data_IF_187764706532
#
_entry.id   IF_187764706532
#
_cell.length_a   1.000
_cell.length_b   1.000
_cell.length_c   1.000
_cell.angle_alpha   90.00
_cell.angle_beta   90.00
_cell.angle_gamma   90.00
#
_symmetry.space_group_name_H-M   'P 1'
#
loop_
_entity.id
_entity.type
_entity.pdbx_description
1 polymer ?
#
# COMPACT_ATOMS: atom_id res chain seq x y z
N UNK A 1 -12.22 42.95 23.01
CA UNK A 1 -12.10 41.41 21.86
C UNK A 1 -11.40 40.28 22.46
N UNK A 2 -11.03 40.07 24.14
CA UNK A 2 -10.82 38.56 24.17
C UNK A 2 -11.84 38.01 24.43
N UNK A 3 -12.92 38.36 25.05
CA UNK A 3 -14.05 38.05 25.53
C UNK A 3 -15.46 37.64 23.93
N UNK A 4 -15.43 38.32 23.54
CA UNK A 4 -15.62 37.84 21.77
C UNK A 4 -14.88 36.76 21.07
N UNK A 5 -13.99 36.03 21.71
CA UNK A 5 -13.51 35.17 20.66
C UNK A 5 -13.55 33.76 21.76
N UNK A 6 -13.46 34.01 23.38
CA UNK A 6 -13.93 33.27 23.95
C UNK A 6 -15.43 32.03 23.68
N UNK A 7 -15.90 33.18 23.22
CA UNK A 7 -17.35 32.79 23.34
C UNK A 7 -17.41 31.86 22.27
N UNK A 8 -17.01 32.69 20.87
CA UNK A 8 -16.80 32.01 19.77
C UNK A 8 -16.19 30.35 20.18
N UNK A 9 -15.43 30.42 20.79
CA UNK A 9 -14.77 29.42 20.99
C UNK A 9 -14.71 28.11 21.58
N UNK A 10 -16.02 28.45 22.34
CA UNK A 10 -17.19 28.04 23.38
C UNK A 10 -18.44 27.17 22.50
N UNK A 11 -18.32 28.25 21.38
CA UNK A 11 -19.78 27.69 20.82
C UNK A 11 -19.42 26.52 19.69
N UNK A 12 -18.00 26.95 19.17
CA UNK A 12 -17.51 25.65 18.70
C UNK A 12 -17.26 24.43 19.20
N UNK A 13 -16.99 24.03 20.65
CA UNK A 13 -16.49 23.48 21.46
C UNK A 13 -18.36 22.58 21.65
N UNK A 14 -18.97 23.66 22.09
CA UNK A 14 -20.46 22.99 22.44
C UNK A 14 -21.21 22.02 21.16
N UNK A 15 -20.87 22.84 20.21
CA UNK A 15 -21.31 22.37 18.74
C UNK A 15 -20.47 20.74 18.24
N UNK A 16 -19.50 20.78 18.19
CA UNK A 16 -18.50 20.23 18.04
C UNK A 16 -18.83 18.60 18.83
N UNK A 17 -19.18 18.88 20.34
CA UNK A 17 -19.39 17.85 21.29
C UNK A 17 -21.24 17.67 20.77
N UNK A 18 -22.22 18.20 20.63
CA UNK A 18 -23.31 17.80 20.05
C UNK A 18 -22.88 16.72 18.18
N UNK A 19 -22.22 17.41 17.88
CA UNK A 19 -21.88 16.59 16.50
C UNK A 19 -21.46 15.46 16.66
N UNK A 20 -20.23 15.17 17.78
CA UNK A 20 -20.24 14.02 17.85
C UNK A 20 -20.75 13.13 18.60
N UNK A 21 -21.63 13.27 19.44
CA UNK A 21 -23.08 13.04 20.09
C UNK A 21 -23.62 11.69 19.11
N UNK A 22 -24.29 12.50 17.85
CA UNK A 22 -25.01 12.59 16.97
C UNK A 22 -24.04 11.32 15.88
N UNK A 23 -22.85 11.45 15.83
CA UNK A 23 -21.88 10.78 15.01
C UNK A 23 -21.93 9.26 15.68
N UNK A 24 -21.96 9.43 17.27
CA UNK A 24 -21.90 7.78 18.03
C UNK A 24 -23.47 7.39 18.08
N UNK A 25 -24.43 8.21 17.91
CA UNK A 25 -25.34 7.53 17.26
C UNK A 25 -26.06 6.85 15.91
N UNK A 26 -25.16 7.38 14.89
CA UNK A 26 -25.15 7.14 13.55
C UNK A 26 -25.45 7.96 13.24
N UNK A 27 -26.15 9.40 13.35
CA UNK A 27 -26.86 10.29 13.10
C UNK A 27 -25.85 10.90 12.09
N UNK A 28 -25.21 10.59 11.11
CA UNK A 28 -24.22 11.16 9.90
C UNK A 28 -24.55 12.71 9.32
N UNK A 29 -26.02 12.40 8.72
CA UNK A 29 -26.48 13.61 8.56
C UNK A 29 -26.52 15.27 9.01
N UNK A 30 -27.06 14.36 10.04
CA UNK A 30 -27.74 15.28 11.41
C UNK A 30 -26.44 15.91 12.03
N UNK A 31 -24.96 14.84 12.38
CA UNK A 31 -23.41 16.22 12.47
C UNK A 31 -23.16 16.90 11.70
N UNK A 32 -23.44 16.75 10.34
CA UNK A 32 -22.16 17.59 9.09
C UNK A 32 -23.70 18.60 9.18
N UNK A 33 -24.70 18.44 9.12
CA UNK A 33 -25.80 19.98 9.12
C UNK A 33 -24.72 20.66 10.38
N UNK A 34 -24.35 20.39 11.53
CA UNK A 34 -24.25 21.08 12.96
C UNK A 34 -22.82 21.73 12.69
N UNK A 35 -21.98 21.39 12.25
CA UNK A 35 -20.65 21.80 11.61
C UNK A 35 -20.63 22.68 10.38
N UNK A 36 -21.13 22.02 9.20
CA UNK A 36 -21.47 23.00 8.59
C UNK A 36 -22.08 24.47 8.59
N UNK A 37 -22.92 24.58 9.57
CA UNK A 37 -23.58 25.89 9.86
C UNK A 37 -22.76 26.35 10.91
N UNK A 38 -21.86 26.20 11.36
CA UNK A 38 -20.37 26.78 11.90
C UNK A 38 -19.19 26.81 11.12
N UNK A 39 -19.16 26.23 10.34
CA UNK A 39 -18.33 26.80 9.59
C UNK A 39 -19.18 28.10 8.41
N UNK A 40 -20.12 28.43 8.01
CA UNK A 40 -20.68 29.12 7.32
C UNK A 40 -21.01 30.33 8.58
N UNK A 41 -21.00 30.08 9.96
CA UNK A 41 -21.07 31.25 10.78
C UNK A 41 -19.60 32.10 10.98
N UNK A 42 -18.31 30.81 11.35
CA UNK A 42 -16.99 31.82 11.03
C UNK A 42 -16.41 30.58 10.38
N UNK A 43 -16.28 31.42 8.71
CA UNK A 43 -15.15 31.17 7.39
C UNK A 43 -13.97 31.07 8.09
N UNK A 44 -13.57 31.86 8.77
CA UNK A 44 -12.18 32.58 8.76
C UNK A 44 -11.74 31.96 10.29
N UNK A 45 -12.25 31.41 10.91
CA UNK A 45 -11.93 30.63 12.28
C UNK A 45 -11.45 29.20 12.05
N UNK A 46 -9.86 28.88 12.40
CA UNK A 46 -9.36 27.49 11.87
C UNK A 46 -9.71 26.52 12.67
N UNK A 47 -10.54 26.61 14.20
CA UNK A 47 -10.83 26.07 15.14
C UNK A 47 -12.49 25.06 13.97
N UNK A 48 -13.17 26.58 13.76
CA UNK A 48 -14.20 25.94 13.04
C UNK A 48 -14.21 25.20 11.94
N UNK A 49 -13.14 25.26 11.16
CA UNK A 49 -12.79 24.46 9.82
C UNK A 49 -12.32 23.09 10.29
N UNK A 50 -11.66 23.07 11.68
CA UNK A 50 -11.38 21.94 12.22
C UNK A 50 -12.31 20.88 12.93
N UNK A 51 -13.50 21.35 13.18
CA UNK A 51 -14.63 20.62 14.11
C UNK A 51 -14.93 20.29 12.79
N UNK A 52 -15.16 20.81 11.29
CA UNK A 52 -15.78 20.54 10.50
C UNK A 52 -15.04 19.29 9.66
N UNK A 53 -13.60 19.29 10.04
CA UNK A 53 -12.77 18.00 9.84
C UNK A 53 -12.48 16.66 10.19
N UNK A 54 -12.81 17.19 11.60
CA UNK A 54 -12.86 16.00 12.44
C UNK A 54 -14.20 15.52 12.32
N UNK A 55 -15.31 15.78 12.07
CA UNK A 55 -16.45 15.09 11.95
C UNK A 55 -16.34 14.68 10.39
N UNK A 56 -16.21 15.12 9.37
CA UNK A 56 -15.67 14.90 8.00
C UNK A 56 -14.73 12.81 8.26
N UNK A 57 -13.65 13.21 8.81
CA UNK A 57 -13.50 12.20 9.65
C UNK A 57 -14.23 10.80 10.26
N UNK A 58 -15.03 11.69 11.22
CA UNK A 58 -16.02 10.44 12.14
C UNK A 58 -17.19 10.18 10.64
N UNK A 59 -17.64 10.48 9.90
CA UNK A 59 -18.42 10.14 9.13
C UNK A 59 -17.99 9.16 7.74
N UNK A 60 -16.67 9.31 7.97
CA UNK A 60 -15.47 8.16 7.12
C UNK A 60 -14.88 9.14 5.77
N UNK A 61 -15.41 10.44 5.37
CA UNK A 61 -15.05 11.46 4.46
C UNK A 61 -13.41 11.52 4.81
N UNK A 62 -12.75 11.02 4.93
CA UNK A 62 -11.37 11.25 5.40
C UNK A 62 -10.64 12.05 3.98
N UNK A 63 -10.83 11.56 2.65
CA UNK A 63 -10.04 12.59 2.02
C UNK A 63 -10.44 13.62 1.86
N UNK A 64 -11.61 14.16 1.83
CA UNK A 64 -12.15 15.61 2.02
C UNK A 64 -12.04 16.30 3.70
N UNK A 65 -11.43 15.71 4.37
CA UNK A 65 -11.07 16.07 5.93
C UNK A 65 -9.74 16.53 5.42
N UNK A 66 -8.62 15.41 4.74
CA UNK A 66 -7.32 16.08 4.33
C UNK A 66 -7.22 17.68 3.32
N UNK A 67 -8.19 17.57 2.69
CA UNK A 67 -8.37 18.56 1.94
C UNK A 67 -8.49 19.83 2.79
N UNK A 68 -9.69 19.88 3.52
CA UNK A 68 -9.94 21.01 4.78
C UNK A 68 -8.82 21.23 6.01
N UNK A 69 -8.06 20.54 5.83
CA UNK A 69 -7.07 20.85 7.06
C UNK A 69 -5.68 21.19 6.09
N UNK A 70 -5.46 20.82 5.20
CA UNK A 70 -4.67 21.46 4.34
C UNK A 70 -4.91 23.00 3.43
N UNK A 71 -6.07 23.57 3.43
CA UNK A 71 -6.30 24.66 3.68
C UNK A 71 -6.43 25.55 5.38
N UNK A 72 -6.53 25.16 5.90
CA UNK A 72 -6.28 25.23 7.59
C UNK A 72 -4.42 26.10 7.37
N UNK A 73 -3.98 24.89 7.36
CA UNK A 73 -2.35 24.62 7.01
C UNK A 73 -2.17 25.95 5.79
N UNK A 74 -2.03 26.22 5.03
CA UNK A 74 -1.78 27.24 3.82
C UNK A 74 -2.39 28.22 4.20
N UNK A 75 -3.07 28.40 4.58
CA UNK A 75 -4.01 30.26 5.35
C UNK A 75 -3.15 30.42 6.85
N UNK A 76 -2.50 29.45 7.74
CA UNK A 76 -2.27 29.43 8.73
C UNK A 76 -0.78 28.70 8.86
N UNK A 77 0.05 28.81 8.60
CA UNK A 77 1.35 27.88 8.91
C UNK A 77 1.83 28.75 10.21
N UNK A 78 2.30 26.89 10.99
CA UNK A 78 2.76 27.38 11.98
C UNK A 78 2.11 26.52 13.29
N UNK A 79 0.74 26.48 12.89
CA UNK A 79 -0.24 25.52 13.59
C UNK A 79 -0.18 24.19 13.89
N UNK A 80 0.99 23.56 15.02
CA UNK A 80 1.16 22.68 14.92
C UNK A 80 0.48 21.62 15.29
N UNK A 81 -0.91 21.49 16.09
CA UNK A 81 -2.15 20.83 16.07
C UNK A 81 -2.82 20.28 14.41
N UNK A 82 -3.08 21.28 13.73
CA UNK A 82 -3.44 21.35 12.59
C UNK A 82 -2.78 20.41 11.64
N UNK A 83 -1.39 20.64 11.46
CA UNK A 83 -0.33 20.09 10.76
C UNK A 83 -0.13 18.56 11.98
N UNK A 84 -0.28 18.11 12.65
CA UNK A 84 -0.10 17.03 13.18
C UNK A 84 -1.36 16.08 12.72
N UNK A 85 -2.71 16.50 12.63
CA UNK A 85 -3.63 15.65 12.15
C UNK A 85 -3.64 15.95 11.16
N UNK A 86 -3.42 16.21 10.57
CA UNK A 86 -3.36 16.25 9.07
C UNK A 86 -2.81 15.06 8.23
N UNK A 87 -1.00 15.46 9.44
CA UNK A 87 -0.18 13.95 9.10
C UNK A 87 -0.69 12.92 9.36
N UNK A 88 -1.14 12.44 10.02
CA UNK A 88 -1.97 11.73 11.03
C UNK A 88 -3.21 10.66 10.06
N UNK A 89 -3.80 11.82 9.23
CA UNK A 89 -4.61 11.16 8.38
C UNK A 89 -4.25 10.77 7.32
N UNK A 90 -3.07 11.28 6.69
CA UNK A 90 -2.29 11.25 5.31
C UNK A 90 -2.00 9.94 5.62
N UNK A 91 -1.11 9.76 6.65
CA UNK A 91 -0.69 8.41 7.39
C UNK A 91 -1.67 7.07 7.10
N UNK A 92 -2.84 7.43 8.02
CA UNK A 92 -3.48 6.32 8.42
C UNK A 92 -4.21 6.06 6.24
N UNK A 93 -4.10 6.97 5.83
CA UNK A 93 -5.36 6.67 4.49
C UNK A 93 -3.53 5.97 3.40
N UNK A 94 -2.26 6.33 3.60
CA UNK A 94 -1.09 6.28 2.70
C UNK A 94 -1.41 3.93 3.16
N UNK A 95 -1.47 4.15 4.54
CA UNK A 95 -1.07 2.37 4.83
C UNK A 95 -2.30 1.42 4.09
N UNK A 96 -3.05 1.91 4.24
CA UNK A 96 -4.34 0.98 3.39
C UNK A 96 -4.09 0.97 1.91
N UNK A 97 -3.83 1.94 1.08
CA UNK A 97 -3.40 2.40 -0.01
C UNK A 97 -2.34 1.16 -0.54
N UNK A 98 -1.13 1.53 0.26
CA UNK A 98 0.16 0.40 0.01
C UNK A 98 -0.27 -1.26 -0.12
N UNK A 99 -1.69 -1.46 0.82
CA UNK A 99 -1.58 -2.73 1.28
C UNK A 99 -2.50 -3.29 -0.53
N UNK A 100 -3.33 -2.39 -0.79
CA UNK A 100 -4.25 -2.73 -1.90
C UNK A 100 -2.90 -2.28 -2.99
N UNK A 101 -2.07 -1.29 -3.23
CA UNK A 101 -1.15 -2.03 -4.11
C UNK A 101 -0.25 -2.89 -4.35
N UNK A 102 -0.05 -3.37 -3.03
CA UNK A 102 0.88 -4.84 -2.89
C UNK A 102 -0.17 -6.04 -3.36
N UNK A 103 -1.23 -5.78 -3.39
CA UNK A 103 -2.41 -6.85 -3.77
C UNK A 103 -2.32 -7.04 -5.24
N UNK A 104 -2.72 -5.74 -5.49
CA UNK A 104 -3.02 -5.16 -7.22
C UNK A 104 -1.52 -6.06 -8.30
N UNK A 105 -0.11 -5.64 -7.48
CA UNK A 105 0.77 -6.21 -8.01
C UNK A 105 0.47 -7.39 -8.04
N UNK A 106 0.70 -8.44 -6.69
CA UNK A 106 0.73 -10.07 -6.49
C UNK A 106 -0.37 -10.21 -7.51
N UNK A 107 -1.84 -9.46 -7.35
CA UNK A 107 -2.61 -10.30 -8.37
C UNK A 107 -2.29 -10.24 -9.98
N UNK A 108 -1.56 -9.14 -10.73
CA UNK A 108 -0.99 -9.41 -12.06
C UNK A 108 0.29 -10.00 -11.63
N UNK A 109 0.92 -10.44 -11.13
CA UNK A 109 2.20 -11.33 -11.09
C UNK A 109 2.05 -13.00 -11.49
N UNK A 110 0.60 -13.06 -11.48
CA UNK A 110 0.05 -14.65 -11.96
C UNK A 110 -0.54 -14.26 -13.13
N UNK A 111 -0.57 -13.27 -13.95
CA UNK A 111 -1.96 -13.02 -15.07
C UNK A 111 -0.83 -13.77 -16.56
N UNK A 112 0.65 -14.09 -16.57
CA UNK A 112 1.16 -14.35 -17.89
C UNK A 112 0.77 -15.98 -18.25
N UNK A 113 -0.10 -16.62 -18.82
CA UNK A 113 -0.01 -17.40 -19.52
C UNK A 113 0.17 -19.09 -18.96
N UNK A 114 -0.03 -19.86 -18.91
CA UNK A 114 0.73 -21.28 -18.39
C UNK A 114 1.63 -21.86 -18.78
N UNK A 115 2.17 -22.02 -17.87
CA UNK A 115 3.95 -21.67 -17.56
C UNK A 115 4.76 -23.31 -17.79
N UNK A 116 5.21 -23.45 -17.80
CA UNK A 116 6.41 -24.86 -17.98
C UNK A 116 7.24 -24.87 -16.47
N UNK A 117 6.61 -25.89 -15.46
CA UNK A 117 7.73 -26.10 -14.17
C UNK A 117 8.79 -26.07 -14.54
N UNK A 118 9.34 -27.16 -15.46
CA UNK A 118 10.52 -27.40 -15.72
C UNK A 118 11.46 -26.15 -16.44
N UNK A 119 10.85 -25.35 -16.89
CA UNK A 119 11.55 -23.33 -17.60
C UNK A 119 11.30 -23.21 -16.72
N UNK A 120 10.77 -22.97 -15.32
CA UNK A 120 11.10 -22.10 -15.07
C UNK A 120 12.44 -22.22 -13.54
N UNK A 121 12.60 -23.85 -13.18
CA UNK A 121 14.06 -24.35 -12.56
C UNK A 121 14.85 -24.46 -13.70
N UNK A 122 14.88 -24.50 -14.69
CA UNK A 122 16.27 -24.05 -15.70
C UNK A 122 16.81 -22.42 -15.54
N UNK A 123 15.48 -21.98 -15.60
CA UNK A 123 15.88 -20.49 -15.49
C UNK A 123 16.11 -19.62 -14.44
N UNK A 124 15.85 -20.80 -12.95
CA UNK A 124 16.13 -20.17 -11.50
C UNK A 124 17.72 -20.91 -11.09
N UNK A 125 17.97 -21.95 -12.19
CA UNK A 125 19.22 -22.61 -12.37
C UNK A 125 20.29 -21.90 -12.80
N UNK A 126 20.19 -21.01 -13.67
CA UNK A 126 20.75 -20.18 -14.80
C UNK A 126 21.14 -18.89 -14.10
N UNK A 127 20.31 -18.51 -13.44
CA UNK A 127 20.38 -16.85 -12.54
C UNK A 127 19.05 -16.64 -11.29
N UNK A 128 19.56 -16.47 -10.09
CA UNK A 128 19.31 -16.03 -9.20
C UNK A 128 17.75 -15.39 -9.04
N UNK A 129 16.44 -15.54 -9.05
CA UNK A 129 15.56 -14.68 -9.33
C UNK A 129 15.07 -14.76 -10.98
N UNK A 130 15.44 -15.50 -11.87
CA UNK A 130 15.35 -15.26 -13.38
C UNK A 130 14.05 -16.48 -12.97
N UNK A 131 13.78 -17.68 -12.52
CA UNK A 131 12.68 -18.80 -12.19
C UNK A 131 11.42 -17.61 -11.86
N UNK A 132 11.45 -16.71 -11.01
CA UNK A 132 10.50 -15.90 -10.27
C UNK A 132 9.95 -15.27 -11.37
N UNK A 133 10.87 -14.16 -12.43
CA UNK A 133 10.13 -13.73 -13.15
C UNK A 133 9.67 -14.05 -13.98
N UNK A 134 10.29 -15.34 -15.10
CA UNK A 134 9.52 -16.42 -15.92
C UNK A 134 7.98 -16.37 -15.27
N UNK A 135 7.81 -16.63 -13.94
CA UNK A 135 6.62 -17.43 -13.62
C UNK A 135 5.85 -15.56 -13.35
N UNK A 136 6.26 -14.84 -13.38
CA UNK A 136 5.46 -13.69 -13.11
C UNK A 136 5.76 -12.57 -11.91
N UNK A 137 6.57 -13.45 -10.65
CA UNK A 137 6.28 -13.28 -9.66
C UNK A 137 7.72 -11.97 -9.81
N UNK A 138 7.57 -10.99 -9.81
CA UNK A 138 8.98 -9.85 -10.27
C UNK A 138 9.69 -9.77 -8.99
N UNK A 139 8.66 -8.99 -8.06
CA UNK A 139 9.19 -8.90 -6.26
C UNK A 139 9.97 -10.00 -5.83
N UNK A 140 9.29 -11.53 -6.04
CA UNK A 140 10.36 -12.12 -5.73
C UNK A 140 11.31 -12.16 -6.18
N UNK A 141 11.43 -12.82 -7.51
CA UNK A 141 12.50 -12.64 -8.52
C UNK A 141 13.57 -11.49 -8.18
N UNK A 142 13.22 -10.36 -8.49
CA UNK A 142 14.10 -9.06 -7.42
C UNK A 142 15.11 -9.01 -6.08
N UNK A 143 14.15 -10.08 -5.45
CA UNK A 143 14.85 -10.08 -3.96
C UNK A 143 15.96 -11.61 -4.24
N UNK A 144 15.48 -12.59 -4.74
CA UNK A 144 16.94 -13.28 -4.91
C UNK A 144 17.50 -13.10 -5.74
N UNK A 145 17.74 -12.24 -6.47
CA UNK A 145 18.83 -11.47 -6.96
C UNK A 145 19.52 -10.47 -6.39
N UNK A 146 19.06 -9.54 -5.21
CA UNK A 146 19.50 -9.02 -4.49
C UNK A 146 20.40 -9.70 -3.31
N UNK A 147 19.70 -10.79 -3.11
CA UNK A 147 20.46 -11.54 -2.02
C UNK A 147 21.71 -12.29 -2.50
N UNK A 148 21.62 -13.17 -3.36
CA UNK A 148 22.55 -13.29 -4.42
C UNK A 148 23.86 -12.36 -4.45
N UNK A 149 23.56 -11.01 -4.99
CA UNK A 149 24.29 -9.61 -5.22
C UNK A 149 25.01 -9.62 -4.06
N UNK A 150 24.30 -9.31 -2.82
CA UNK A 150 24.89 -9.11 -1.29
C UNK A 150 25.59 -10.10 -0.86
N UNK A 151 25.20 -11.58 -1.32
CA UNK A 151 26.17 -12.90 -1.23
C UNK A 151 27.57 -12.53 -1.84
N UNK A 152 27.79 -12.53 -2.78
CA UNK A 152 29.02 -12.00 -3.69
C UNK A 152 29.91 -10.83 -3.20
N UNK A 153 28.86 -10.40 -2.57
CA UNK A 153 29.74 -8.52 -2.21
C UNK A 153 30.10 -9.18 -1.09
N UNK A 154 29.98 -9.86 0.20
CA UNK A 154 30.35 -10.29 1.22
C UNK A 154 31.82 -11.32 0.77
N UNK A 155 31.21 -12.45 -0.18
CA UNK A 155 32.28 -13.56 -0.39
C UNK A 155 33.91 -12.16 -0.61
N UNK A 156 33.71 -12.06 -1.16
CA UNK A 156 34.73 -10.25 -2.10
C UNK A 156 35.21 -9.91 -0.74
N UNK A 157 34.51 -9.08 0.07
CA UNK A 157 34.68 -8.20 1.11
C UNK A 157 35.64 -8.98 2.39
N UNK A 158 34.75 -10.51 2.75
CA UNK A 158 35.07 -10.40 3.99
C UNK A 158 35.26 -12.53 3.73
N UNK A 159 34.96 -12.95 2.88
CA UNK A 159 35.38 -14.16 2.32
C UNK A 159 36.57 -14.91 1.91
N UNK A 160 37.13 -14.15 1.38
CA UNK A 160 38.46 -14.22 0.38
C UNK A 160 39.27 -13.35 1.58
N UNK A 161 40.39 -14.05 1.77
CA UNK A 161 41.80 -13.12 2.81
C UNK A 161 43.14 -13.69 1.90
N UNK A 162 44.16 -12.96 1.77
CA UNK A 162 45.56 -12.84 1.83
C UNK A 162 46.11 -14.88 1.39
N UNK A 163 45.54 -15.47 2.03
CA UNK A 163 45.77 -17.41 1.69
C UNK A 163 44.22 -17.72 0.99
N UNK A 164 43.11 -17.07 0.60
CA UNK A 164 42.20 -17.38 -0.25
C UNK A 164 41.23 -17.50 0.62
N UNK A 165 39.93 -18.39 0.38
CA UNK A 165 38.95 -18.76 0.81
C UNK A 165 38.98 -19.24 2.44
N UNK A 166 38.20 -18.29 3.10
CA UNK A 166 38.33 -18.75 4.57
C UNK A 166 37.31 -19.26 5.48
N UNK A 167 37.11 -19.43 6.41
CA UNK A 167 35.85 -20.23 6.61
C UNK A 167 34.85 -19.42 6.89
N UNK A 168 34.49 -17.97 6.95
CA UNK A 168 33.26 -17.50 6.84
C UNK A 168 33.03 -16.91 5.46
N UNK A 169 34.11 -17.16 4.18
CA UNK A 169 33.53 -17.35 2.54
C UNK A 169 33.12 -18.68 2.73
N UNK A 170 33.19 -19.74 3.61
CA UNK A 170 32.80 -21.35 3.18
C UNK A 170 31.29 -20.86 3.41
N UNK A 171 30.97 -20.43 5.13
CA UNK A 171 29.61 -20.38 5.10
C UNK A 171 29.23 -19.56 4.50
N UNK A 172 29.59 -18.39 4.04
CA UNK A 172 28.63 -17.53 3.19
C UNK A 172 28.11 -18.02 1.89
N UNK A 173 29.44 -19.31 1.14
CA UNK A 173 28.98 -19.93 -0.31
C UNK A 173 27.60 -20.97 0.21
N UNK A 174 27.97 -21.36 1.37
CA UNK A 174 26.56 -22.62 1.68
C UNK A 174 25.67 -21.40 2.13
N UNK A 175 25.32 -20.81 2.41
CA UNK A 175 24.19 -20.03 2.82
C UNK A 175 23.39 -19.64 1.79
N UNK A 176 24.24 -19.22 0.40
CA UNK A 176 23.57 -18.14 -0.69
C UNK A 176 23.61 -20.33 -1.63
N UNK A 177 24.24 -21.25 -1.37
CA UNK A 177 23.66 -22.26 -2.25
C UNK A 177 22.55 -22.60 -1.79
N UNK A 178 22.28 -22.28 -0.58
CA UNK A 178 20.74 -23.28 0.44
C UNK A 178 20.34 -22.33 -0.24
N UNK A 179 20.12 -20.72 -0.56
CA UNK A 179 18.94 -19.75 -1.00
C UNK A 179 19.11 -19.90 -2.08
N UNK A 180 19.58 -20.07 -3.10
CA UNK A 180 19.50 -20.62 -4.32
C UNK A 180 18.39 -21.91 -4.56
N UNK A 181 18.90 -23.08 -3.91
CA UNK A 181 18.06 -24.28 -4.05
C UNK A 181 16.73 -23.89 -3.87
N UNK A 182 16.32 -22.96 -2.54
CA UNK A 182 14.95 -22.84 -2.26
C UNK A 182 14.53 -21.67 -3.20
N UNK A 183 15.33 -20.84 -3.60
CA UNK A 183 14.50 -20.27 -5.21
C UNK A 183 14.23 -20.88 -5.98
N UNK A 184 14.82 -22.12 -6.64
CA UNK A 184 15.01 -22.94 -7.85
C UNK A 184 13.54 -23.39 -7.63
N UNK A 185 13.20 -24.24 -6.12
CA UNK A 185 11.78 -24.85 -5.79
C UNK A 185 11.03 -24.27 -5.51
N UNK A 186 10.96 -23.14 -5.31
CA UNK A 186 9.84 -21.96 -5.16
C UNK A 186 9.32 -21.40 -6.31
N UNK A 187 10.21 -21.38 -7.54
CA UNK A 187 9.78 -21.34 -9.08
C UNK A 187 8.97 -22.47 -9.22
N UNK A 188 10.03 -23.45 -9.52
CA UNK A 188 9.14 -24.81 -10.22
C UNK A 188 7.87 -24.99 -9.18
N UNK A 189 7.56 -24.54 -8.20
CA UNK A 189 5.95 -24.63 -7.39
C UNK A 189 5.50 -23.72 -7.71
N UNK A 190 5.87 -22.26 -7.62
CA UNK A 190 5.03 -21.49 -7.93
C UNK A 190 4.43 -21.81 -9.75
N UNK A 191 4.89 -22.03 -10.50
CA UNK A 191 4.74 -22.38 -12.08
C UNK A 191 3.69 -23.37 -11.88
N UNK A 192 3.40 -24.80 -11.02
CA UNK A 192 2.96 -25.31 -10.95
C UNK A 192 1.43 -24.89 -10.52
N UNK A 193 1.16 -23.93 -9.83
CA UNK A 193 -0.06 -23.19 -9.36
C UNK A 193 -0.66 -22.73 -10.30
N UNK A 194 0.09 -21.60 -11.46
CA UNK A 194 -0.91 -21.10 -11.87
C UNK A 194 -1.39 -21.62 -13.39
N UNK A 195 -1.17 -23.34 -13.52
CA UNK A 195 -2.00 -24.40 -14.40
C UNK A 195 -3.50 -24.52 -14.94
N UNK A 196 -4.36 -24.52 -13.64
CA UNK A 196 -5.86 -24.55 -13.50
C UNK A 196 -6.33 -23.39 -14.81
N UNK A 197 -5.54 -23.34 -15.63
CA UNK A 197 -6.74 -22.26 -16.99
C UNK A 197 -7.63 -23.25 -17.99
N UNK A 198 -9.08 -23.42 -17.23
CA UNK A 198 -9.77 -24.15 -17.74
C UNK A 198 -10.00 -24.03 -19.17
N UNK A 199 -9.75 -24.84 -19.67
CA UNK A 199 -9.66 -24.81 -21.65
C UNK A 199 -10.40 -23.65 -22.29
N UNK A 200 -10.12 -22.94 -22.82
CA UNK A 200 -10.71 -21.34 -23.34
C UNK A 200 -11.61 -22.33 -24.49
N UNK A 201 -13.18 -22.06 -24.66
CA UNK A 201 -14.32 -22.78 -24.96
C UNK A 201 -13.95 -21.96 -25.99
N UNK A 202 -13.63 -22.43 -27.33
CA UNK A 202 -13.88 -22.09 -28.38
C UNK A 202 -15.13 -21.73 -28.59
N UNK A 203 -15.80 -20.52 -29.02
CA UNK A 203 -16.95 -20.58 -29.24
C UNK A 203 -17.51 -21.15 -30.93
N UNK A 204 -17.93 -22.56 -31.01
CA UNK A 204 -18.54 -23.06 -31.97
C UNK A 204 -18.85 -22.47 -32.74
N UNK A 205 -18.44 -22.43 -34.01
CA UNK A 205 -18.80 -21.05 -35.13
C UNK A 205 -20.36 -21.87 -35.43
N UNK A 206 -21.30 -20.55 -35.49
CA UNK A 206 -22.71 -20.73 -36.09
C UNK A 206 -22.23 -21.49 -37.25
N UNK A 207 -22.32 -22.75 -37.29
CA UNK A 207 -23.00 -23.95 -37.97
C UNK A 207 -24.60 -23.35 -38.67
N UNK A 208 -25.28 -22.75 -38.15
CA UNK A 208 -26.98 -23.10 -38.49
C UNK A 208 -27.66 -21.30 -38.99
N UNK A 209 -26.85 -20.45 -38.79
CA UNK A 209 -26.84 -18.95 -39.48
C UNK A 209 -27.34 -19.36 -41.34
N UNK A 210 -28.98 -19.10 -41.31
CA UNK A 210 -28.98 -18.70 -42.37
C UNK A 210 -28.20 -17.47 -43.32
N UNK A 211 -27.57 -18.08 -44.61
CA UNK A 211 -27.00 -16.94 -45.39
C UNK A 211 -28.05 -15.76 -45.49
N UNK A 212 -28.20 -14.98 -45.22
CA UNK A 212 -29.01 -13.65 -46.20
C UNK A 212 -28.51 -13.06 -47.20
#
# INVERSE_FOLDING_TARGET
>A
METNNELIDEEIRSTLSRARVHLKRGEKDAALQLVEGLKEKYPDHPDAKEAYADVLVGIGRKQEAIQVLKEIIDAHPGRVETERRHAYLVFGLHQHEFEQYGLMLESQEGALGPRSSGTAAFLGLLFPGLGQVYVGQLVRGIVYAALAVLGFVLIFSIGVGPSGLNGTGISIIVGLAVVWIVGILDAAVSAKGGSEVTPKERPKPPVDLPFE
#
